data_IF_704813355309
#
_entry.id   IF_704813355309
#
_cell.length_a   1.000
_cell.length_b   1.000
_cell.length_c   1.000
_cell.angle_alpha   90.00
_cell.angle_beta   90.00
_cell.angle_gamma   90.00
#
_symmetry.space_group_name_H-M   'P 1'
#
loop_
_entity.id
_entity.type
_entity.pdbx_description
1 polymer ?
#
# COMPACT_ATOMS: atom_id res chain seq x y z
N UNK A 1 1.45 14.42 -23.85
CA UNK A 1 0.37 13.57 -22.64
C UNK A 1 0.41 14.58 -21.86
N UNK A 2 -0.61 15.31 -21.28
CA UNK A 2 -0.75 15.99 -20.01
C UNK A 2 -0.35 15.12 -19.01
N UNK A 3 0.01 15.04 -18.09
CA UNK A 3 0.63 14.32 -16.73
C UNK A 3 -1.17 14.10 -15.71
N UNK A 4 -1.96 14.85 -16.26
CA UNK A 4 -2.81 15.07 -15.78
C UNK A 4 -4.01 14.13 -15.46
N UNK A 5 -3.88 13.43 -16.49
CA UNK A 5 -4.47 12.45 -17.37
C UNK A 5 -4.61 11.06 -16.52
N UNK A 6 -3.52 10.82 -16.39
CA UNK A 6 -2.99 8.99 -16.26
C UNK A 6 -3.18 8.21 -14.64
N UNK A 7 -3.54 9.32 -13.45
CA UNK A 7 -4.11 8.42 -12.36
C UNK A 7 -5.79 8.10 -12.77
N UNK A 8 -6.07 6.95 -13.07
CA UNK A 8 -7.42 6.30 -13.04
C UNK A 8 -7.69 6.60 -11.52
N UNK A 9 -9.08 6.99 -11.81
CA UNK A 9 -9.85 7.79 -10.47
C UNK A 9 -10.70 6.35 -9.87
N UNK A 10 -9.97 5.49 -9.49
CA UNK A 10 -10.11 4.36 -9.15
C UNK A 10 -11.22 4.80 -7.56
N UNK A 11 -12.42 3.76 -7.72
CA UNK A 11 -13.53 4.21 -6.47
C UNK A 11 -13.25 3.40 -5.27
N UNK A 12 -13.00 3.38 -4.27
CA UNK A 12 -12.53 2.77 -3.09
C UNK A 12 -13.85 3.09 -2.35
N UNK A 13 -14.37 1.59 -1.68
CA UNK A 13 -15.56 1.68 -0.93
C UNK A 13 -14.92 2.03 0.59
N UNK A 14 -15.44 3.26 1.00
CA UNK A 14 -15.14 3.44 2.19
C UNK A 14 -14.87 2.36 3.51
N UNK A 15 -15.46 1.51 3.76
CA UNK A 15 -15.43 0.51 4.64
C UNK A 15 -14.16 -0.35 3.63
N UNK A 16 -13.86 -0.31 3.42
CA UNK A 16 -12.59 -1.38 2.83
C UNK A 16 -11.07 -0.19 3.41
N UNK A 17 -11.14 1.34 3.10
CA UNK A 17 -10.11 1.79 3.79
C UNK A 17 -10.23 1.75 5.07
N UNK A 18 -11.90 2.04 5.69
CA UNK A 18 -11.86 1.67 7.78
C UNK A 18 -11.05 0.94 7.64
N UNK A 19 -11.66 -0.11 7.17
CA UNK A 19 -11.22 -1.75 7.48
C UNK A 19 -9.20 -1.93 7.17
N UNK A 20 -9.12 -1.28 6.56
CA UNK A 20 -7.25 -1.57 6.32
C UNK A 20 -6.58 -0.83 7.03
N UNK A 21 -7.13 0.73 7.75
CA UNK A 21 -6.96 1.30 8.76
C UNK A 21 -6.85 0.64 9.91
N UNK A 22 -7.77 -0.09 10.09
CA UNK A 22 -7.92 -0.89 11.94
C UNK A 22 -7.20 -2.09 11.78
N UNK A 23 -7.19 -2.51 10.34
CA UNK A 23 -5.76 -3.48 10.64
C UNK A 23 -4.75 -2.69 10.48
N UNK A 24 -4.39 -1.67 10.51
CA UNK A 24 -2.70 -1.07 11.02
C UNK A 24 -2.88 -0.27 12.07
N UNK A 25 -3.75 -0.07 12.47
CA UNK A 25 -3.63 0.22 13.95
C UNK A 25 -3.74 -0.74 14.97
N UNK A 26 -4.50 -1.75 15.09
CA UNK A 26 -4.66 -2.89 15.88
C UNK A 26 -2.71 -3.70 15.55
N UNK A 27 -2.28 -3.52 14.36
CA UNK A 27 -1.18 -4.21 14.60
C UNK A 27 0.17 -3.10 15.10
N UNK A 28 0.14 -2.14 14.88
CA UNK A 28 1.01 -0.94 15.97
C UNK A 28 1.27 -2.12 17.61
N UNK A 29 -0.13 -2.36 18.18
CA UNK A 29 -0.47 -2.98 19.19
C UNK A 29 0.24 -4.04 19.56
N UNK A 30 0.48 -4.88 18.72
CA UNK A 30 0.94 -6.24 18.38
C UNK A 30 2.07 -6.45 18.73
N UNK A 31 2.62 -7.51 19.80
CA UNK A 31 4.22 -7.79 20.56
C UNK A 31 4.93 -8.65 19.03
N UNK A 32 3.88 -9.43 18.44
CA UNK A 32 5.06 -10.87 17.29
C UNK A 32 5.30 -9.74 16.36
N UNK A 33 6.44 -9.40 15.36
CA UNK A 33 6.38 -9.42 14.24
C UNK A 33 6.03 -10.14 13.44
N UNK A 34 5.62 -10.95 13.41
CA UNK A 34 4.94 -12.33 12.29
C UNK A 34 3.48 -11.89 11.76
N UNK A 35 2.64 -11.40 13.51
CA UNK A 35 1.48 -10.64 13.41
C UNK A 35 1.39 -9.18 13.01
N UNK A 36 2.64 -8.27 13.20
CA UNK A 36 2.91 -6.98 12.83
C UNK A 36 2.20 -7.20 10.84
N UNK A 37 3.67 -8.16 10.49
CA UNK A 37 3.61 -8.66 9.09
C UNK A 37 2.34 -8.91 8.75
N UNK A 38 1.57 -10.03 9.48
CA UNK A 38 0.32 -10.22 8.89
C UNK A 38 -1.12 -9.21 9.16
N UNK A 39 -0.81 -8.03 9.80
CA UNK A 39 -1.79 -7.39 10.02
C UNK A 39 -1.49 -6.17 8.52
N UNK A 40 0.04 -5.71 8.62
CA UNK A 40 0.21 -4.95 6.81
C UNK A 40 0.19 -5.77 5.81
N UNK A 41 0.63 -7.26 5.66
CA UNK A 41 0.15 -7.60 4.39
C UNK A 41 -1.82 -7.99 3.94
N UNK A 42 -2.35 -8.20 5.46
CA UNK A 42 -4.11 -7.51 5.19
C UNK A 42 -4.38 -6.66 4.60
N UNK A 43 -3.73 -5.35 5.25
CA UNK A 43 -4.36 -3.87 4.23
C UNK A 43 -3.48 -3.63 2.67
N UNK A 44 -2.20 -4.10 2.88
CA UNK A 44 -1.59 -4.21 1.02
C UNK A 44 -2.52 -4.73 0.31
N UNK A 45 -2.97 -5.74 0.73
CA UNK A 45 -4.12 -6.84 -0.08
C UNK A 45 -5.85 -6.10 -0.47
N UNK A 46 -5.84 -5.29 0.76
CA UNK A 46 -7.01 -4.42 -0.09
C UNK A 46 -6.64 -3.02 -1.22
N UNK A 47 -5.65 -2.45 -0.73
CA UNK A 47 -5.36 -1.18 -1.34
C UNK A 47 -4.68 -2.08 -2.52
N UNK A 48 -4.05 -3.28 -2.86
CA UNK A 48 -3.46 -3.49 -4.02
C UNK A 48 -4.29 -4.55 -5.17
N UNK A 49 -5.40 -4.64 -4.40
CA UNK A 49 -6.63 -5.86 -4.82
C UNK A 49 -8.08 -4.82 -5.47
N UNK A 50 -7.43 -3.77 -5.55
CA UNK A 50 -7.90 -2.26 -5.95
C UNK A 50 -7.28 -2.28 -7.07
N UNK A 51 -6.09 -3.02 -7.70
CA UNK A 51 -5.03 -1.91 -8.39
C UNK A 51 -5.43 -3.12 -10.09
N UNK A 52 -5.53 -2.21 -11.19
CA UNK A 52 -5.96 -2.59 -11.90
C UNK A 52 -4.79 -3.25 -12.79
N UNK A 53 -4.45 -4.26 -13.66
CA UNK A 53 -3.63 -5.36 -14.24
C UNK A 53 -2.28 -4.61 -14.35
N UNK A 54 -2.66 -3.65 -15.09
CA UNK A 54 -1.82 -2.37 -15.36
C UNK A 54 -0.93 -1.56 -14.30
N UNK A 55 -1.70 -1.02 -13.24
CA UNK A 55 -1.47 -0.43 -12.63
C UNK A 55 -0.15 -0.81 -11.41
N UNK A 56 -0.79 -2.47 -11.15
CA UNK A 56 0.08 -3.31 -10.55
C UNK A 56 1.01 -3.93 -11.21
N UNK A 57 1.46 -4.08 -12.63
CA UNK A 57 2.68 -3.89 -13.83
C UNK A 57 3.63 -3.12 -13.44
N UNK A 58 3.11 -1.28 -13.60
CA UNK A 58 3.49 -0.67 -13.16
C UNK A 58 3.91 -0.80 -12.20
N UNK A 59 3.44 -0.75 -10.81
CA UNK A 59 3.72 -0.43 -9.36
C UNK A 59 5.22 -1.59 -9.30
N UNK A 60 4.87 -3.24 -9.99
CA UNK A 60 6.43 -3.83 -10.02
C UNK A 60 7.11 -3.54 -10.56
N UNK A 61 7.50 -2.88 -11.55
CA UNK A 61 8.33 -1.97 -12.42
C UNK A 61 8.65 -0.64 -11.89
N UNK A 62 7.94 -0.59 -11.32
CA UNK A 62 8.41 0.65 -9.92
C UNK A 62 9.19 -0.02 -9.02
N UNK A 63 9.01 -0.74 -8.16
CA UNK A 63 9.75 -1.82 -7.47
C UNK A 63 10.94 -2.25 -7.70
N UNK A 64 10.84 -3.28 -8.48
CA UNK A 64 12.00 -3.58 -9.51
C UNK A 64 13.14 -2.33 -9.92
N UNK A 65 12.42 -1.15 -10.86
CA UNK A 65 13.56 -0.46 -10.68
C UNK A 65 14.57 0.26 -9.32
N UNK A 66 13.45 0.68 -8.41
CA UNK A 66 13.99 1.63 -7.49
C UNK A 66 14.79 0.36 -6.30
N UNK A 67 14.63 -1.19 -6.58
CA UNK A 67 15.06 -1.63 -5.52
C UNK A 67 14.25 -1.47 -4.18
N UNK A 68 13.97 -2.37 -3.27
CA UNK A 68 14.04 -1.91 -1.68
C UNK A 68 15.11 -1.66 -1.26
N UNK A 69 15.69 -0.31 -1.61
CA UNK A 69 16.52 0.47 -1.20
C UNK A 69 16.76 0.35 0.35
N UNK A 70 17.18 0.19 1.37
CA UNK A 70 17.34 -0.06 2.35
C UNK A 70 16.50 1.19 3.07
N UNK A 71 15.75 1.26 4.00
CA UNK A 71 14.95 2.07 5.12
C UNK A 71 15.84 3.43 4.76
N UNK A 72 14.76 3.98 3.72
CA UNK A 72 14.72 5.51 4.00
C UNK A 72 14.21 5.85 4.87
N UNK A 73 15.07 6.82 6.06
CA UNK A 73 14.59 7.41 7.78
C UNK A 73 13.76 8.87 7.15
N UNK A 74 12.33 8.73 6.89
CA UNK A 74 11.39 9.93 6.61
C UNK A 74 11.57 10.39 7.94
N UNK A 75 12.61 11.76 8.06
CA UNK A 75 12.39 13.12 8.41
C UNK A 75 11.58 14.10 7.68
N UNK A 76 10.60 13.82 8.55
CA UNK A 76 9.40 15.39 8.41
C UNK A 76 10.14 15.98 9.57
N UNK A 77 9.74 17.51 8.19
CA UNK A 77 10.16 18.79 9.27
C UNK A 77 9.42 18.92 10.84
#
# INVERSE_FOLDING_TARGET
MNREQENARIQVPIYDLLDACCALHGGLELDKYEDKNYALKHALNRFFGYLTPEAKAEFNAWVDRKGWRQKETIVLP
#
